data_IF_289606783118
#
_entry.id   IF_289606783118
#
_cell.length_a   1.000
_cell.length_b   1.000
_cell.length_c   1.000
_cell.angle_alpha   90.00
_cell.angle_beta   90.00
_cell.angle_gamma   90.00
#
_symmetry.space_group_name_H-M   'P 1'
#
loop_
_entity.id
_entity.type
_entity.pdbx_description
1 polymer ?
#
# COMPACT_ATOMS: atom_id res chain seq x y z
N UNK A 1 -34.35 64.65 6.24
CA UNK A 1 -34.57 63.35 7.23
C UNK A 1 -33.88 62.08 6.42
N UNK A 2 -32.75 61.84 6.87
CA UNK A 2 -32.40 60.26 7.15
C UNK A 2 -31.76 59.61 5.51
N UNK A 3 -30.99 60.39 5.21
CA UNK A 3 -29.17 58.74 5.64
C UNK A 3 -29.20 57.86 5.35
N UNK A 4 -28.08 57.80 4.92
CA UNK A 4 -27.18 56.86 4.29
C UNK A 4 -27.33 55.17 3.91
N UNK A 5 -26.68 54.56 3.15
CA UNK A 5 -25.76 53.09 3.73
C UNK A 5 -24.63 52.64 2.99
N UNK A 6 -23.99 52.76 3.22
CA UNK A 6 -22.21 52.27 3.16
C UNK A 6 -22.33 50.99 2.30
N UNK A 7 -21.35 50.72 1.45
CA UNK A 7 -21.22 48.90 1.00
C UNK A 7 -19.67 49.28 1.29
N UNK A 8 -19.37 48.26 2.57
CA UNK A 8 -17.99 47.88 3.32
C UNK A 8 -18.04 47.02 2.64
N UNK A 9 -16.37 46.53 2.22
CA UNK A 9 -15.35 45.80 1.71
C UNK A 9 -15.50 44.12 2.57
N UNK A 10 -15.87 43.35 2.15
CA UNK A 10 -15.88 41.78 2.99
C UNK A 10 -14.44 41.36 2.80
N UNK A 11 -13.75 41.53 3.78
CA UNK A 11 -12.45 41.06 3.84
C UNK A 11 -12.63 39.75 3.77
N UNK A 12 -12.29 39.10 3.08
CA UNK A 12 -12.22 37.22 3.03
C UNK A 12 -11.71 36.91 4.42
N UNK A 13 -12.32 36.03 4.83
CA UNK A 13 -12.10 34.89 5.81
C UNK A 13 -10.97 33.89 5.20
N UNK A 14 -9.78 33.47 5.53
CA UNK A 14 -9.35 32.40 5.18
C UNK A 14 -9.76 31.05 5.15
N UNK A 15 -9.29 30.60 3.77
CA UNK A 15 -10.54 29.36 3.03
C UNK A 15 -9.61 28.38 4.11
N UNK A 16 -10.23 27.88 5.02
CA UNK A 16 -10.02 26.47 5.73
C UNK A 16 -9.51 25.03 5.02
N UNK A 17 -10.03 25.27 3.53
CA UNK A 17 -9.31 23.96 3.04
C UNK A 17 -8.14 24.30 2.92
N UNK A 18 -7.26 26.21 2.27
CA UNK A 18 -5.95 26.58 2.36
C UNK A 18 -5.31 25.73 3.46
N UNK A 19 -5.54 26.11 4.91
CA UNK A 19 -4.67 25.75 5.67
C UNK A 19 -4.63 24.19 6.09
N UNK A 20 -6.03 23.16 5.50
CA UNK A 20 -5.88 22.17 6.15
C UNK A 20 -4.72 21.39 4.58
N UNK A 21 -4.81 21.68 3.21
CA UNK A 21 -3.86 21.34 2.01
C UNK A 21 -2.57 21.88 3.10
N UNK A 22 -2.33 23.11 3.03
CA UNK A 22 -1.05 23.42 4.04
C UNK A 22 -0.30 22.39 5.23
N UNK A 23 -1.19 22.23 6.06
CA UNK A 23 -1.07 20.86 6.87
C UNK A 23 -0.77 19.54 6.35
N UNK A 24 -1.61 19.14 5.31
CA UNK A 24 -0.78 18.12 4.83
C UNK A 24 0.42 18.11 3.91
N UNK A 25 0.51 19.08 3.59
CA UNK A 25 2.12 19.69 2.83
C UNK A 25 3.26 19.21 3.98
N UNK A 26 2.87 20.26 4.97
CA UNK A 26 4.04 19.83 6.29
C UNK A 26 4.57 18.45 6.83
N UNK A 27 3.76 17.46 6.46
CA UNK A 27 3.96 16.09 6.62
C UNK A 27 4.80 15.17 5.40
N UNK A 28 5.51 16.45 5.01
CA UNK A 28 6.18 15.91 3.77
C UNK A 28 7.52 16.07 4.45
N UNK A 29 7.69 16.03 5.35
CA UNK A 29 8.87 16.01 6.51
C UNK A 29 9.22 14.98 7.52
N UNK A 30 8.37 13.90 7.34
CA UNK A 30 8.73 13.30 8.49
C UNK A 30 9.27 11.96 7.21
N UNK A 31 10.18 11.34 8.03
CA UNK A 31 10.71 10.00 7.42
C UNK A 31 9.91 8.92 7.33
N UNK A 32 8.76 8.81 6.33
CA UNK A 32 7.97 8.09 5.82
C UNK A 32 8.81 6.90 5.72
N UNK A 33 8.85 5.91 6.25
CA UNK A 33 9.75 4.61 6.42
C UNK A 33 9.34 4.12 4.84
N UNK A 34 10.79 4.77 4.73
CA UNK A 34 11.39 4.56 3.00
C UNK A 34 10.35 3.50 2.13
N UNK A 35 9.77 3.69 1.45
CA UNK A 35 8.84 2.90 0.65
C UNK A 35 9.45 1.74 0.02
N UNK A 36 9.11 0.29 1.18
CA UNK A 36 9.68 -0.84 1.10
C UNK A 36 9.89 -1.19 -0.50
N UNK A 37 11.09 -1.45 -1.46
CA UNK A 37 10.88 -1.39 -2.38
C UNK A 37 10.35 -3.13 -3.18
N UNK A 38 9.89 -4.37 -2.30
CA UNK A 38 9.60 -5.05 -2.15
C UNK A 38 7.70 -4.67 -2.41
N UNK A 39 7.75 -3.77 -1.43
CA UNK A 39 6.03 -3.73 -1.55
C UNK A 39 5.39 -3.11 -2.84
N UNK A 40 6.50 -2.03 -3.32
CA UNK A 40 5.93 -1.12 -4.50
C UNK A 40 6.07 -2.08 -5.48
N UNK A 41 7.21 -3.15 -6.06
CA UNK A 41 6.82 -4.20 -6.84
C UNK A 41 5.94 -4.70 -7.36
N UNK A 42 5.23 -5.76 -5.52
CA UNK A 42 4.06 -5.94 -5.53
C UNK A 42 2.81 -5.38 -5.63
N UNK A 43 2.82 -3.87 -5.55
CA UNK A 43 2.02 -3.17 -5.95
C UNK A 43 2.09 -2.86 -7.68
N UNK A 44 3.02 -2.65 -8.10
CA UNK A 44 3.34 -2.48 -9.40
C UNK A 44 2.71 -3.60 -9.87
N UNK A 45 2.76 -4.90 -9.40
CA UNK A 45 2.81 -6.14 -10.46
C UNK A 45 0.82 -5.94 -9.93
N UNK A 46 0.37 -6.27 -9.04
CA UNK A 46 -1.10 -5.93 -9.03
C UNK A 46 -1.72 -5.00 -9.95
N UNK A 47 -1.28 -3.63 -9.86
CA UNK A 47 -1.65 -2.52 -10.89
C UNK A 47 -2.05 -2.74 -12.10
N UNK A 48 -0.51 -3.44 -12.51
CA UNK A 48 0.00 -3.67 -13.94
C UNK A 48 -1.38 -4.81 -14.35
N UNK A 49 -1.45 -5.61 -13.44
CA UNK A 49 -2.24 -7.00 -14.09
C UNK A 49 -4.02 -6.48 -13.67
N UNK A 50 -4.33 -5.72 -12.93
CA UNK A 50 -5.71 -5.42 -12.93
C UNK A 50 -5.86 -4.33 -13.63
N UNK A 51 -5.59 -3.47 -14.27
CA UNK A 51 -5.09 -2.79 -15.90
C UNK A 51 -5.29 -3.45 -17.00
N UNK A 52 -4.13 -4.51 -17.45
CA UNK A 52 -4.54 -5.38 -18.18
C UNK A 52 -5.81 -6.42 -18.38
N UNK A 53 -6.24 -6.66 -16.93
CA UNK A 53 -7.72 -7.45 -17.65
C UNK A 53 -8.75 -6.79 -17.79
N UNK A 54 -8.91 -4.89 -17.55
CA UNK A 54 -10.14 -4.51 -17.82
C UNK A 54 -9.77 -3.82 -19.10
N UNK A 55 -8.89 -3.57 -19.43
CA UNK A 55 -8.46 -3.16 -20.85
C UNK A 55 -8.14 -4.08 -22.11
N UNK A 56 -8.50 -5.52 -21.55
CA UNK A 56 -8.59 -6.70 -22.32
C UNK A 56 -9.83 -6.67 -22.96
N UNK A 57 -10.68 -7.12 -21.67
CA UNK A 57 -12.00 -7.50 -22.05
C UNK A 57 -13.50 -6.17 -21.39
N UNK A 58 -13.81 -5.78 -22.38
CA UNK A 58 -14.93 -4.92 -22.10
C UNK A 58 -15.67 -5.71 -21.02
N UNK A 59 -15.91 -7.13 -20.84
CA UNK A 59 -16.97 -7.18 -20.02
C UNK A 59 -16.20 -8.11 -18.87
N UNK A 60 -14.88 -7.69 -18.63
CA UNK A 60 -14.22 -7.97 -17.08
C UNK A 60 -14.87 -7.30 -16.36
N UNK A 61 -14.97 -7.85 -14.72
CA UNK A 61 -15.98 -7.27 -14.07
C UNK A 61 -14.47 -6.78 -13.19
N UNK A 62 -15.32 -5.66 -12.00
CA UNK A 62 -13.69 -5.62 -11.21
C UNK A 62 -13.65 -6.74 -10.26
N UNK A 63 -14.56 -7.57 -9.82
CA UNK A 63 -13.96 -9.27 -9.47
C UNK A 63 -12.81 -9.66 -9.99
N UNK A 64 -12.89 -9.55 -11.50
CA UNK A 64 -12.06 -10.80 -12.46
C UNK A 64 -10.64 -9.50 -12.18
N UNK A 65 -10.61 -8.48 -12.54
CA UNK A 65 -9.56 -7.32 -12.39
C UNK A 65 -8.80 -7.53 -10.91
N UNK A 66 -9.34 -7.89 -9.98
CA UNK A 66 -8.91 -7.80 -8.65
C UNK A 66 -8.43 -9.33 -8.55
N UNK A 67 -8.87 -10.36 -9.42
CA UNK A 67 -8.00 -11.69 -8.88
C UNK A 67 -6.87 -11.53 -9.97
N UNK A 68 -6.76 -10.97 -10.82
CA UNK A 68 -5.72 -11.16 -12.25
C UNK A 68 -4.94 -10.38 -11.41
N UNK A 69 -5.55 -9.21 -10.55
CA UNK A 69 -4.44 -8.53 -9.33
C UNK A 69 -3.77 -8.95 -8.22
N UNK A 70 -4.68 -9.61 -7.62
CA UNK A 70 -4.28 -10.44 -6.75
C UNK A 70 -3.25 -11.31 -6.95
N UNK A 71 -3.30 -12.29 -7.71
CA UNK A 71 -2.66 -13.30 -8.76
C UNK A 71 -0.99 -12.72 -8.90
N UNK A 72 -1.13 -11.83 -9.26
CA UNK A 72 0.09 -11.14 -9.52
C UNK A 72 1.03 -10.26 -8.75
N UNK A 73 0.30 -9.97 -7.71
CA UNK A 73 1.12 -9.45 -6.46
C UNK A 73 1.60 -10.49 -5.81
N UNK A 74 1.25 -11.73 -5.53
CA UNK A 74 1.13 -12.87 -4.93
C UNK A 74 2.46 -13.44 -5.67
N UNK A 75 2.53 -13.56 -6.83
CA UNK A 75 3.81 -13.90 -7.90
C UNK A 75 4.83 -12.90 -7.55
N UNK A 76 4.64 -11.64 -7.49
CA UNK A 76 5.69 -10.75 -7.25
C UNK A 76 6.83 -10.85 -5.63
N UNK A 77 5.54 -11.43 -5.00
CA UNK A 77 6.35 -11.75 -3.49
C UNK A 77 7.78 -11.72 -3.28
N UNK A 78 8.80 -11.37 -2.54
CA UNK A 78 9.94 -12.43 -2.32
C UNK A 78 9.77 -13.71 -2.06
N UNK A 79 10.71 -14.18 -2.42
CA UNK A 79 11.33 -15.69 -1.49
C UNK A 79 11.17 -16.11 -0.26
N UNK A 80 10.90 -16.82 0.07
CA UNK A 80 11.44 -16.89 2.01
C UNK A 80 12.75 -17.57 1.57
N UNK A 81 13.79 -16.92 0.92
CA UNK A 81 15.44 -17.46 1.00
C UNK A 81 16.04 -16.16 1.55
N UNK A 82 16.53 -16.44 2.83
CA UNK A 82 17.28 -15.70 3.38
C UNK A 82 16.86 -14.64 4.18
N UNK A 83 17.31 -14.32 4.68
CA UNK A 83 17.07 -13.38 6.20
C UNK A 83 16.12 -11.25 5.48
N UNK A 84 16.78 -10.91 4.09
CA UNK A 84 16.45 -9.86 3.78
C UNK A 84 15.39 -10.08 3.33
N UNK A 85 14.73 -11.35 2.44
CA UNK A 85 13.99 -11.34 1.62
C UNK A 85 12.68 -11.91 2.39
N UNK A 86 13.13 -12.70 3.17
CA UNK A 86 12.06 -13.22 4.61
C UNK A 86 11.29 -11.88 5.22
N UNK A 87 12.33 -10.84 5.69
CA UNK A 87 11.51 -9.41 6.29
C UNK A 87 11.29 -8.98 5.18
N UNK A 88 11.23 -8.81 3.73
CA UNK A 88 10.55 -8.02 2.79
C UNK A 88 9.36 -8.60 2.02
N UNK A 89 9.68 -10.11 2.22
CA UNK A 89 8.45 -10.73 2.38
C UNK A 89 7.21 -10.65 3.20
N UNK A 90 7.63 -10.31 4.74
CA UNK A 90 6.62 -10.18 5.90
C UNK A 90 5.60 -8.84 5.53
N UNK A 91 6.91 -7.85 5.04
CA UNK A 91 6.38 -6.61 5.12
C UNK A 91 5.26 -6.68 3.51
N UNK A 92 5.47 -7.23 2.40
CA UNK A 92 4.54 -7.33 1.39
C UNK A 92 3.23 -8.49 1.96
N UNK A 93 3.47 -9.18 3.04
CA UNK A 93 2.11 -10.11 3.49
C UNK A 93 1.02 -9.01 4.50
N UNK A 94 2.07 -8.43 5.39
CA UNK A 94 0.82 -7.25 6.59
C UNK A 94 0.84 -6.20 5.26
N UNK A 95 1.22 -5.77 4.36
CA UNK A 95 0.54 -5.13 3.37
C UNK A 95 -0.57 -5.59 2.86
N UNK A 96 -0.46 -6.72 1.99
CA UNK A 96 -1.77 -7.18 1.10
C UNK A 96 -2.84 -7.67 2.35
N UNK A 97 -2.65 -8.19 3.75
CA UNK A 97 -3.48 -8.10 4.65
C UNK A 97 -4.45 -6.86 5.22
N UNK A 98 -3.51 -5.56 5.22
CA UNK A 98 -3.79 -3.95 5.48
C UNK A 98 -4.90 -3.70 3.89
N UNK A 99 -4.40 -4.44 3.05
CA UNK A 99 -5.25 -3.59 1.85
C UNK A 99 -6.40 -4.85 0.95
N UNK A 100 -6.71 -6.09 2.16
CA UNK A 100 -7.81 -7.15 1.57
C UNK A 100 -7.00 -7.92 0.13
N UNK A 101 -5.81 -7.17 -0.51
CA UNK A 101 -5.42 -8.44 -1.11
C UNK A 101 -5.05 -9.97 -1.04
N UNK A 102 -4.93 -10.11 0.64
CA UNK A 102 -5.12 -11.81 0.65
C UNK A 102 -6.38 -11.53 2.12
N UNK A 103 -6.88 -12.63 2.70
CA UNK A 103 -7.62 -12.79 4.03
C UNK A 103 -7.03 -12.96 5.17
N UNK A 104 -7.43 -13.03 6.14
CA UNK A 104 -6.77 -13.29 7.62
C UNK A 104 -6.50 -14.45 7.25
N UNK A 105 -6.94 -15.51 7.19
CA UNK A 105 -6.41 -17.48 6.75
C UNK A 105 -5.37 -17.44 5.99
N UNK A 106 -5.31 -16.35 4.99
CA UNK A 106 -3.72 -16.76 3.87
C UNK A 106 -2.85 -16.13 4.79
N UNK A 107 -3.32 -15.47 4.94
CA UNK A 107 -2.11 -13.74 5.80
C UNK A 107 -1.27 -15.20 6.92
N UNK A 108 -2.17 -15.44 7.86
CA UNK A 108 -1.58 -16.41 8.75
C UNK A 108 -0.56 -17.54 8.69
N UNK A 109 -1.43 -17.95 7.55
CA UNK A 109 -0.22 -19.47 6.51
C UNK A 109 0.74 -18.66 6.12
N UNK A 110 0.86 -17.73 5.19
CA UNK A 110 2.30 -17.02 4.83
C UNK A 110 2.77 -16.35 6.22
N UNK A 111 2.38 -16.00 7.35
CA UNK A 111 3.58 -15.82 8.29
C UNK A 111 3.90 -16.93 9.13
N UNK A 112 2.77 -18.38 9.18
CA UNK A 112 3.60 -19.27 9.71
C UNK A 112 4.79 -19.73 8.85
N UNK A 113 4.56 -19.77 7.30
CA UNK A 113 5.73 -20.11 6.53
C UNK A 113 7.20 -19.05 6.69
N UNK A 114 6.94 -18.09 6.45
CA UNK A 114 7.79 -17.14 7.14
C UNK A 114 8.67 -17.48 8.18
N UNK A 115 7.64 -17.40 9.90
CA UNK A 115 8.62 -18.21 10.42
C UNK A 115 9.40 -19.88 10.71
N UNK A 116 8.64 -20.44 10.07
CA UNK A 116 9.88 -22.00 9.69
C UNK A 116 10.72 -21.33 8.91
N UNK A 117 10.90 -20.49 7.90
CA UNK A 117 12.20 -20.37 7.23
C UNK A 117 13.18 -19.83 8.46
N UNK A 118 12.53 -18.41 8.85
CA UNK A 118 13.89 -17.96 9.95
C UNK A 118 14.06 -19.19 10.81
N UNK A 119 12.78 -19.72 11.27
CA UNK A 119 13.88 -21.22 12.17
C UNK A 119 15.03 -22.26 11.75
N UNK A 120 14.92 -22.92 10.24
CA UNK A 120 15.73 -23.12 9.22
C UNK A 120 17.22 -22.37 8.98
N UNK A 121 17.34 -20.62 8.65
CA UNK A 121 18.13 -20.43 8.51
C UNK A 121 19.32 -20.34 9.77
N UNK A 122 18.08 -19.92 11.04
CA UNK A 122 19.13 -20.09 12.52
C UNK A 122 20.11 -21.52 12.97
N UNK A 123 18.83 -22.52 12.49
CA UNK A 123 19.95 -24.21 12.57
C UNK A 123 21.01 -24.19 11.50
N UNK A 124 20.78 -23.79 10.31
CA UNK A 124 21.98 -23.93 9.49
C UNK A 124 23.00 -23.45 10.05
N UNK A 125 22.76 -21.79 10.33
CA UNK A 125 23.95 -20.90 10.98
C UNK A 125 24.61 -21.50 12.14
N UNK A 126 24.19 -22.58 12.90
CA UNK A 126 24.92 -23.20 13.67
C UNK A 126 25.53 -24.28 13.26
N UNK A 127 25.58 -24.69 12.45
CA UNK A 127 25.92 -26.30 11.60
C UNK A 127 27.51 -25.83 10.90
N UNK A 128 27.96 -24.39 10.84
CA UNK A 128 29.16 -24.37 9.78
C UNK A 128 29.89 -23.48 11.24
#
# INVERSE_FOLDING_TARGET
>A
MTKTAQVETVESEPNPTAELEAKLNDIEGVDRPAENPAVLRCIRAYNRAFKRCLSKDPAATSEDAQNDGRGAYLRAMPPLAGIKNIRDFIACVTFALLTEVIGPEQAENYFGAARVALGAIRCGSRAS
#
